data_IF_157075713592
#
_entry.id   IF_157075713592
#
_cell.length_a   1.000
_cell.length_b   1.000
_cell.length_c   1.000
_cell.angle_alpha   90.00
_cell.angle_beta   90.00
_cell.angle_gamma   90.00
#
_symmetry.space_group_name_H-M   'P 1'
#
loop_
_entity.id
_entity.type
_entity.pdbx_description
1 polymer ?
#
# COMPACT_ATOMS: atom_id res chain seq x y z
N UNK A 1 14.30 1.36 2.10
CA UNK A 1 13.18 0.72 1.76
C UNK A 1 12.35 0.26 2.79
N UNK A 2 13.23 -0.07 3.84
CA UNK A 2 11.99 -0.11 5.24
C UNK A 2 10.77 0.82 5.56
N UNK A 3 11.91 2.11 6.01
CA UNK A 3 10.33 3.22 6.31
C UNK A 3 9.42 3.21 5.15
N UNK A 4 9.49 3.52 4.05
CA UNK A 4 8.24 3.40 3.28
C UNK A 4 7.45 2.17 2.69
N UNK A 5 7.91 0.88 2.33
CA UNK A 5 7.64 -0.01 2.03
C UNK A 5 7.08 -1.24 3.27
N UNK A 6 8.54 -1.48 3.51
CA UNK A 6 8.25 -2.49 4.09
C UNK A 6 7.57 -2.22 5.83
N UNK A 7 7.37 -1.36 6.09
CA UNK A 7 6.43 -0.53 7.46
C UNK A 7 5.12 -0.40 6.93
N UNK A 8 4.57 -0.17 5.87
CA UNK A 8 3.27 -0.18 5.59
C UNK A 8 2.76 -1.73 5.08
N UNK A 9 3.80 -2.38 4.47
CA UNK A 9 3.21 -3.78 4.51
C UNK A 9 2.63 -4.48 5.64
N UNK A 10 3.94 -4.37 6.58
CA UNK A 10 3.65 -4.94 7.97
C UNK A 10 2.30 -4.11 9.14
N UNK A 11 2.15 -2.82 8.68
CA UNK A 11 0.93 -2.08 9.13
C UNK A 11 -0.04 -2.88 8.36
N UNK A 12 -0.12 -2.84 6.97
CA UNK A 12 -1.80 -3.72 6.09
C UNK A 12 -1.71 -5.25 7.21
N UNK A 13 -0.64 -5.81 7.28
CA UNK A 13 -0.91 -7.07 7.70
C UNK A 13 -1.42 -7.61 9.36
N UNK A 14 -0.50 -6.66 10.18
CA UNK A 14 -1.15 -5.87 11.39
C UNK A 14 -2.81 -5.37 11.38
N UNK A 15 -3.23 -4.53 10.95
CA UNK A 15 -4.37 -4.01 10.64
C UNK A 15 -5.18 -4.97 9.82
N UNK A 16 -4.68 -6.01 9.07
CA UNK A 16 -5.79 -6.78 8.21
C UNK A 16 -6.73 -7.63 9.52
N UNK A 17 -6.54 -8.69 10.11
CA UNK A 17 -7.57 -9.17 11.09
C UNK A 17 -8.39 -7.97 11.95
N UNK A 18 -7.94 -7.08 12.54
CA UNK A 18 -8.80 -5.73 13.07
C UNK A 18 -9.93 -5.76 12.15
N UNK A 19 -9.05 -5.01 10.87
CA UNK A 19 -10.34 -4.69 10.02
C UNK A 19 -11.12 -5.66 9.02
N UNK A 20 -11.06 -7.05 9.34
CA UNK A 20 -11.86 -7.82 8.48
C UNK A 20 -12.58 -7.81 9.76
N UNK A 21 -12.37 -7.97 11.33
CA UNK A 21 -13.39 -8.28 12.32
C UNK A 21 -14.34 -6.90 12.44
N UNK A 22 -13.93 -5.90 12.11
CA UNK A 22 -14.57 -4.61 12.31
C UNK A 22 -15.90 -4.60 10.97
N UNK A 23 -15.64 -5.59 9.84
CA UNK A 23 -16.51 -5.58 8.86
C UNK A 23 -17.04 -4.34 7.92
N UNK A 24 -16.21 -3.25 8.32
CA UNK A 24 -15.99 -2.24 7.54
C UNK A 24 -14.97 -1.92 7.51
N UNK A 25 -13.81 -1.35 6.94
CA UNK A 25 -13.04 -0.47 6.37
C UNK A 25 -12.23 -0.63 5.27
N UNK A 26 -10.94 0.79 5.67
CA UNK A 26 -10.47 0.85 4.67
C UNK A 26 -9.34 1.16 4.59
N UNK A 27 -7.97 1.21 4.05
CA UNK A 27 -6.02 1.00 3.84
C UNK A 27 -5.98 1.71 2.97
N UNK A 28 -5.72 3.82 3.27
CA UNK A 28 -4.92 4.58 2.30
C UNK A 28 -3.61 3.90 2.06
N UNK A 29 -2.90 3.86 1.21
CA UNK A 29 -1.27 3.89 1.13
C UNK A 29 -0.77 5.14 0.40
N UNK A 30 0.06 6.35 0.88
CA UNK A 30 0.56 7.30 0.42
C UNK A 30 1.77 7.10 -0.53
N UNK A 31 1.40 7.02 -2.10
CA UNK A 31 2.08 7.15 -2.95
C UNK A 31 3.30 7.83 -3.33
N UNK A 32 3.40 8.47 -4.63
CA UNK A 32 4.25 9.51 -5.26
C UNK A 32 3.92 9.57 -7.14
N UNK A 33 4.13 11.01 -7.45
CA UNK A 33 3.97 10.38 -8.98
C UNK A 33 5.28 9.73 -9.69
N UNK A 34 6.40 10.34 -8.43
CA UNK A 34 7.57 9.30 -8.77
C UNK A 34 7.49 7.64 -8.53
N UNK A 35 6.31 7.39 -8.39
CA UNK A 35 6.63 6.00 -8.42
C UNK A 35 5.31 5.35 -9.50
N UNK A 36 5.38 6.25 -10.68
CA UNK A 36 4.49 6.29 -11.88
C UNK A 36 4.94 6.45 -13.02
N UNK A 37 6.06 8.14 -13.05
CA UNK A 37 6.85 8.48 -13.84
C UNK A 37 8.24 8.79 -13.06
N UNK A 38 9.56 8.11 -14.46
CA UNK A 38 10.90 8.96 -13.75
C UNK A 38 11.10 10.70 -13.67
N UNK A 39 11.14 10.62 -12.67
CA UNK A 39 11.35 12.29 -11.90
C UNK A 39 13.28 12.09 -11.42
N UNK A 40 13.76 13.32 -11.12
CA UNK A 40 15.09 13.82 -10.21
C UNK A 40 14.59 13.63 -8.69
N UNK A 41 14.16 13.07 -8.55
CA UNK A 41 13.91 12.83 -7.06
C UNK A 41 15.03 11.84 -6.20
N UNK A 42 15.41 11.16 -7.17
CA UNK A 42 16.13 9.60 -6.38
C UNK A 42 15.59 8.47 -7.19
N UNK A 43 16.30 7.99 -7.28
CA UNK A 43 15.76 6.27 -8.24
C UNK A 43 15.32 5.46 -6.55
N UNK A 44 15.91 5.80 -6.10
CA UNK A 44 15.38 4.86 -4.77
C UNK A 44 13.94 4.98 -3.84
N UNK A 45 14.08 6.15 -4.37
CA UNK A 45 12.69 7.04 -3.77
C UNK A 45 11.91 6.49 -4.65
N UNK A 46 11.97 6.86 -6.41
CA UNK A 46 10.38 6.30 -6.82
C UNK A 46 10.46 5.26 -6.98
N UNK A 47 11.45 4.12 -6.94
CA UNK A 47 10.79 2.52 -6.56
C UNK A 47 10.29 2.49 -5.72
N UNK A 48 10.93 2.88 -4.50
CA UNK A 48 9.93 2.63 -3.20
C UNK A 48 7.90 3.10 -3.21
N UNK A 49 8.04 4.13 -3.78
CA UNK A 49 6.55 4.73 -4.31
C UNK A 49 5.74 3.85 -5.38
N UNK A 50 6.91 3.39 -6.87
CA UNK A 50 6.13 2.52 -7.47
C UNK A 50 5.57 0.52 -6.71
N UNK A 51 6.68 0.18 -6.22
CA UNK A 51 6.24 -0.64 -5.04
C UNK A 51 5.34 -0.30 -4.17
N UNK A 52 5.11 0.55 -3.37
CA UNK A 52 3.19 1.38 -3.01
C UNK A 52 2.52 0.47 -3.88
N UNK A 53 2.40 1.55 -5.31
CA UNK A 53 1.32 1.61 -6.01
C UNK A 53 1.11 0.22 -6.02
N UNK A 54 2.55 -1.20 -6.34
CA UNK A 54 2.50 -2.27 -6.58
C UNK A 54 1.67 -3.16 -4.95
N UNK A 55 2.06 -3.05 -4.16
CA UNK A 55 1.38 -3.64 -2.88
C UNK A 55 0.00 -3.07 -2.85
N UNK A 56 -0.49 -1.63 -3.27
CA UNK A 56 -2.40 -1.45 -2.71
C UNK A 56 -2.89 -2.33 -3.98
N UNK A 57 -2.30 -2.18 -4.82
CA UNK A 57 -3.19 -3.54 -6.08
C UNK A 57 -3.43 -4.83 -5.76
N UNK A 58 -2.07 -5.53 -5.43
CA UNK A 58 -2.15 -7.18 -4.69
C UNK A 58 -3.07 -6.81 -3.39
N UNK A 59 -2.86 -6.26 -2.46
CA UNK A 59 -3.46 -6.56 -1.46
C UNK A 59 -5.24 -5.83 -1.69
N UNK A 60 -5.57 -4.93 -2.68
CA UNK A 60 -6.99 -5.35 -3.09
C UNK A 60 -7.41 -6.06 -3.64
N UNK A 61 -6.56 -7.00 -4.75
CA UNK A 61 -6.76 -8.22 -5.12
C UNK A 61 -7.13 -9.13 -4.01
N UNK A 62 -6.23 -8.99 -3.48
CA UNK A 62 -6.14 -10.55 -1.88
C UNK A 62 -7.49 -10.29 -1.52
N UNK A 63 -8.09 -8.98 -1.29
CA UNK A 63 -8.87 -8.71 0.41
C UNK A 63 -10.11 -8.60 -0.29
N UNK A 64 -10.49 -8.57 -1.89
CA UNK A 64 -11.56 -8.07 -2.68
C UNK A 64 -12.62 -8.39 -1.82
N UNK A 65 -12.73 -9.48 -1.40
CA UNK A 65 -13.80 -10.72 -1.13
C UNK A 65 -14.24 -10.09 1.06
N UNK A 66 -13.44 -9.05 1.41
CA UNK A 66 -13.73 -8.63 2.12
C UNK A 66 -14.37 -7.40 2.40
N UNK A 67 -15.57 -6.57 2.84
CA UNK A 67 -15.55 -5.04 2.75
C UNK A 67 -14.88 -3.97 2.84
N UNK A 68 -13.41 -4.43 3.30
CA UNK A 68 -12.30 -3.53 2.66
C UNK A 68 -11.62 -3.11 1.81
N UNK A 69 -11.77 -1.54 1.50
CA UNK A 69 -11.27 -1.08 0.70
C UNK A 69 -9.67 -0.46 0.38
N UNK A 70 -9.28 -1.30 -0.22
CA UNK A 70 -7.64 -0.76 -0.40
C UNK A 70 -7.56 0.30 -1.58
N UNK A 71 -7.06 1.55 -1.07
CA UNK A 71 -7.02 2.92 -2.05
C UNK A 71 -5.18 3.02 -1.66
N UNK A 72 -4.91 3.85 -3.17
CA UNK A 72 -4.09 4.24 -3.57
C UNK A 72 -4.07 6.05 -3.28
#
# INVERSE_FOLDING_TARGET
MTTNLESACHLCQLAHPLLKASGVGSIVCISSIAGVVALNVGSIYGASKGAINQLTKDLACEWAKTILGVIA
#
